data_IF_613283664049
#
_entry.id   IF_613283664049
#
_cell.length_a   1.000
_cell.length_b   1.000
_cell.length_c   1.000
_cell.angle_alpha   90.00
_cell.angle_beta   90.00
_cell.angle_gamma   90.00
#
_symmetry.space_group_name_H-M   'P 1'
#
loop_
_entity.id
_entity.type
_entity.pdbx_description
1 polymer ?
#
# COMPACT_ATOMS: atom_id res chain seq x y z
N UNK A 1 20.43 2.74 36.31
CA UNK A 1 20.07 2.46 34.59
C UNK A 1 18.66 2.66 34.41
N UNK A 2 18.33 3.72 33.93
CA UNK A 2 16.43 4.28 33.32
C UNK A 2 16.54 2.73 32.37
N UNK A 3 15.96 2.00 32.48
CA UNK A 3 15.51 1.11 31.20
C UNK A 3 14.35 2.08 30.87
N UNK A 4 14.09 2.26 29.51
CA UNK A 4 13.41 3.31 28.87
C UNK A 4 12.38 2.46 28.46
N UNK A 5 11.21 2.73 28.29
CA UNK A 5 9.99 1.71 27.96
C UNK A 5 9.73 1.67 26.61
N UNK A 6 10.05 0.95 25.76
CA UNK A 6 9.73 0.75 24.25
C UNK A 6 8.84 1.69 23.86
N UNK A 7 9.21 2.61 23.16
CA UNK A 7 8.28 3.60 22.89
C UNK A 7 7.56 2.56 21.75
N UNK A 8 6.10 2.76 21.56
CA UNK A 8 5.19 1.81 21.26
C UNK A 8 5.23 2.56 19.71
N UNK A 9 5.77 1.39 18.63
CA UNK A 9 5.73 1.61 17.09
C UNK A 9 4.82 2.72 16.73
N UNK A 10 3.69 2.66 17.55
CA UNK A 10 2.38 2.65 16.58
C UNK A 10 1.54 3.45 17.41
N UNK A 11 1.02 4.76 16.94
CA UNK A 11 0.30 5.78 17.59
C UNK A 11 -1.36 5.69 16.61
N UNK A 12 -2.37 5.45 17.32
CA UNK A 12 -3.69 5.21 16.86
C UNK A 12 -4.36 3.68 16.68
N UNK A 13 -5.36 3.78 16.63
CA UNK A 13 -6.44 2.62 16.88
C UNK A 13 -6.79 1.74 15.36
N UNK A 14 -7.55 0.77 15.49
CA UNK A 14 -7.37 -0.45 14.04
C UNK A 14 -8.20 0.76 13.07
N UNK A 15 -9.43 1.40 13.61
CA UNK A 15 -10.64 2.14 13.12
C UNK A 15 -9.71 3.64 12.04
N UNK A 16 -8.61 3.78 12.54
CA UNK A 16 -8.02 5.10 12.41
C UNK A 16 -7.13 4.95 10.88
N UNK A 17 -6.80 3.53 10.91
CA UNK A 17 -6.05 2.72 10.22
C UNK A 17 -6.77 2.57 8.72
N UNK A 18 -8.11 1.97 8.77
CA UNK A 18 -9.22 1.85 7.91
C UNK A 18 -9.82 3.29 7.65
N UNK A 19 -9.88 4.24 8.22
CA UNK A 19 -10.51 5.78 7.78
C UNK A 19 -10.34 6.27 6.59
N UNK A 20 -11.38 6.43 6.22
CA UNK A 20 -10.83 7.02 3.97
C UNK A 20 -10.70 6.03 3.24
N UNK A 21 -9.82 4.85 3.63
CA UNK A 21 -9.98 3.69 2.85
C UNK A 21 -10.93 3.40 2.28
N UNK A 22 -11.89 2.67 2.82
CA UNK A 22 -13.42 2.47 2.37
C UNK A 22 -14.25 3.32 1.51
N UNK A 23 -13.86 4.99 2.19
CA UNK A 23 -15.23 5.51 1.81
C UNK A 23 -14.49 6.72 0.68
N UNK A 24 -13.38 6.25 0.74
CA UNK A 24 -12.39 6.67 -1.42
C UNK A 24 -13.12 6.57 -2.13
N UNK A 25 -14.05 5.92 -2.54
CA UNK A 25 -15.16 6.38 -3.56
C UNK A 25 -14.40 5.07 -4.65
N UNK A 26 -13.37 4.15 -4.33
CA UNK A 26 -12.76 3.57 -5.01
C UNK A 26 -13.55 1.82 -4.98
N UNK A 27 -13.86 1.16 -6.59
CA UNK A 27 -14.45 0.08 -6.25
C UNK A 27 -13.63 -1.01 -6.39
N UNK A 28 -13.70 -2.23 -5.66
CA UNK A 28 -12.72 -2.77 -5.61
C UNK A 28 -13.59 -4.61 -5.80
N UNK A 29 -14.57 -4.40 -6.22
CA UNK A 29 -15.20 -5.76 -6.77
C UNK A 29 -15.31 -6.17 -8.03
N UNK A 30 -14.63 -7.23 -8.47
CA UNK A 30 -13.87 -8.23 -9.08
C UNK A 30 -12.51 -7.26 -9.83
N UNK A 31 -12.11 -6.69 -8.83
CA UNK A 31 -10.74 -5.77 -9.21
C UNK A 31 -9.39 -6.38 -8.40
N UNK A 32 -8.18 -6.44 -9.25
CA UNK A 32 -6.71 -7.00 -9.20
C UNK A 32 -6.07 -5.87 -8.51
N UNK A 33 -5.58 -6.18 -7.15
CA UNK A 33 -5.49 -5.07 -5.87
C UNK A 33 -4.20 -5.91 -6.13
N UNK A 34 -3.00 -4.64 -6.16
CA UNK A 34 -1.14 -4.93 -5.44
C UNK A 34 -1.63 -3.93 -4.43
N UNK A 35 -0.93 -4.80 -3.31
CA UNK A 35 -0.73 -4.25 -1.51
C UNK A 35 0.82 -4.06 -1.44
N UNK A 36 0.93 -2.68 -1.66
CA UNK A 36 2.93 -2.57 -1.66
C UNK A 36 3.35 -2.34 0.00
N UNK A 37 4.08 -2.97 0.55
CA UNK A 37 4.17 -3.24 1.93
C UNK A 37 3.03 -3.51 2.79
N UNK A 38 2.20 -4.64 2.21
CA UNK A 38 0.89 -5.50 3.57
C UNK A 38 1.04 -5.40 4.45
N UNK A 39 2.07 -5.61 5.02
CA UNK A 39 2.56 -5.77 6.42
C UNK A 39 1.71 -7.78 6.90
N UNK A 40 1.34 -7.48 7.75
CA UNK A 40 -0.10 -8.91 8.02
C UNK A 40 -0.65 -8.65 7.35
N UNK A 41 -0.79 -8.21 6.86
CA UNK A 41 -2.41 -8.51 5.27
C UNK A 41 -3.69 -8.62 5.76
N UNK A 42 -3.56 -7.49 7.39
CA UNK A 42 -5.11 -6.67 7.86
C UNK A 42 -5.99 -5.99 6.78
N UNK A 43 -4.99 -5.32 6.57
CA UNK A 43 -6.08 -4.06 5.36
C UNK A 43 -6.06 -4.87 4.23
N UNK A 44 -5.45 -5.56 3.67
CA UNK A 44 -5.73 -6.22 2.12
C UNK A 44 -7.07 -7.33 2.51
N UNK A 45 -7.20 -8.06 4.17
CA UNK A 45 -8.61 -8.92 4.30
C UNK A 45 -9.62 -8.29 4.49
N UNK A 46 -9.43 -6.84 5.06
CA UNK A 46 -10.76 -6.64 5.13
C UNK A 46 -11.08 -6.07 3.60
N UNK A 47 -10.24 -5.79 2.81
CA UNK A 47 -10.41 -5.27 1.49
C UNK A 47 -11.16 -6.70 0.39
N UNK A 48 -10.45 -7.98 0.68
CA UNK A 48 -11.14 -8.74 0.11
C UNK A 48 -12.46 -9.34 0.72
N UNK A 49 -13.41 -8.37 1.45
CA UNK A 49 -14.78 -8.43 1.62
C UNK A 49 -15.64 -8.15 0.69
N UNK A 50 -14.77 -7.12 0.27
CA UNK A 50 -15.53 -6.13 -0.83
C UNK A 50 -15.39 -7.05 -2.36
N UNK A 51 -15.20 -8.20 -2.58
CA UNK A 51 -14.58 -9.43 -3.67
C UNK A 51 -14.02 -8.44 -4.66
N UNK A 52 -12.51 -8.15 -4.56
CA UNK A 52 -11.92 -8.08 -5.34
C UNK A 52 -11.94 -9.28 -6.44
N UNK A 53 -11.33 -9.48 -7.55
CA UNK A 53 -10.68 -10.86 -8.54
C UNK A 53 -9.44 -11.49 -7.63
N UNK A 54 -8.56 -10.46 -7.47
CA UNK A 54 -7.12 -11.05 -6.58
C UNK A 54 -6.63 -9.99 -5.48
N UNK A 55 -6.32 -10.69 -5.29
CA UNK A 55 -5.15 -9.80 -4.28
C UNK A 55 -3.88 -10.47 -3.82
N UNK A 56 -2.85 -9.35 -4.25
CA UNK A 56 -1.09 -9.55 -4.57
C UNK A 56 -0.71 -8.58 -3.38
N UNK A 57 -0.01 -9.46 -1.97
CA UNK A 57 0.76 -8.25 -0.87
C UNK A 57 2.08 -8.40 -1.02
N UNK A 58 2.78 -7.59 -1.12
CA UNK A 58 4.37 -7.70 -0.76
C UNK A 58 4.93 -6.85 0.24
N UNK A 59 5.46 -7.69 1.14
CA UNK A 59 6.48 -7.44 2.40
C UNK A 59 7.56 -7.61 2.32
N UNK A 60 8.67 -7.16 2.98
CA UNK A 60 9.77 -7.56 2.94
C UNK A 60 10.36 -8.33 4.29
N UNK A 61 9.00 -8.26 5.44
CA UNK A 61 9.56 -9.02 6.48
C UNK A 61 9.12 -11.00 6.67
N UNK A 62 9.19 -11.74 6.20
CA UNK A 62 8.31 -12.83 6.18
C UNK A 62 7.82 -13.83 7.26
N UNK A 63 8.32 -13.06 8.82
CA UNK A 63 6.77 -13.30 9.23
C UNK A 63 5.35 -12.83 9.17
N UNK A 64 5.38 -11.06 8.59
CA UNK A 64 4.13 -10.32 8.25
C UNK A 64 3.67 -11.62 6.71
N UNK A 65 4.70 -11.83 6.01
CA UNK A 65 3.99 -12.83 4.87
C UNK A 65 3.13 -13.96 5.16
N UNK A 66 3.87 -14.39 6.36
CA UNK A 66 3.82 -16.19 6.80
C UNK A 66 2.43 -15.78 7.40
N UNK A 67 1.40 -14.50 8.24
CA UNK A 67 1.00 -14.19 9.26
C UNK A 67 0.08 -13.54 8.12
N UNK A 68 0.26 -12.96 7.09
CA UNK A 68 -0.91 -12.67 5.64
C UNK A 68 -1.56 -13.91 5.10
N UNK A 69 -1.10 -14.83 5.15
CA UNK A 69 -0.98 -15.97 4.46
C UNK A 69 -1.74 -16.99 4.98
N UNK A 70 -1.98 -16.97 6.61
CA UNK A 70 -2.69 -18.01 7.21
C UNK A 70 -3.85 -16.94 7.49
N UNK A 71 -4.04 -15.06 7.72
CA UNK A 71 -4.72 -14.58 7.76
C UNK A 71 -6.00 -15.32 5.98
N UNK A 72 -5.53 -15.26 5.23
CA UNK A 72 -6.41 -15.94 3.82
C UNK A 72 -6.43 -17.19 3.60
N UNK A 73 -6.11 -18.09 4.39
CA UNK A 73 -6.43 -19.43 4.35
C UNK A 73 -8.15 -19.23 4.78
N UNK A 74 -8.76 -17.74 5.08
CA UNK A 74 -10.26 -17.61 5.84
C UNK A 74 -10.47 -17.05 4.53
N UNK A 75 -10.40 -16.24 3.64
CA UNK A 75 -10.78 -15.49 2.31
C UNK A 75 -11.22 -16.25 1.29
N UNK A 76 -12.31 -16.43 0.92
CA UNK A 76 -12.57 -16.74 -0.62
C UNK A 76 -11.67 -16.07 -1.95
N UNK A 77 -11.42 -15.11 -1.93
CA UNK A 77 -10.58 -14.50 -2.85
C UNK A 77 -9.60 -14.56 -2.74
N UNK A 78 -8.95 -15.09 -4.40
CA UNK A 78 -7.51 -15.36 -4.97
C UNK A 78 -6.27 -14.69 -4.34
N UNK A 79 -5.70 -15.16 -3.36
CA UNK A 79 -5.03 -14.29 -3.18
C UNK A 79 -3.18 -14.95 -3.38
N UNK A 80 -2.40 -13.83 -3.50
CA UNK A 80 -0.71 -14.30 -3.38
C UNK A 80 0.24 -13.26 -2.51
N UNK A 81 0.92 -13.84 -1.54
CA UNK A 81 1.88 -12.83 -0.54
C UNK A 81 3.36 -13.12 -0.94
N UNK A 82 3.99 -12.28 -1.53
CA UNK A 82 5.40 -12.42 -1.30
C UNK A 82 6.24 -11.94 -0.65
N UNK A 83 7.19 -12.67 -0.13
CA UNK A 83 8.27 -11.99 0.76
C UNK A 83 9.22 -11.29 -0.04
N UNK A 84 10.03 -9.94 -0.45
CA UNK A 84 10.23 -9.48 -0.87
C UNK A 84 10.62 -8.21 -0.36
N UNK A 85 11.86 -7.29 -0.54
CA UNK A 85 12.84 -6.34 -0.86
C UNK A 85 12.21 -5.61 -2.07
N UNK A 86 11.59 -4.41 -1.80
CA UNK A 86 11.29 -3.67 -3.01
C UNK A 86 12.53 -2.76 -4.20
N UNK A 87 13.71 -2.97 -3.47
CA UNK A 87 14.95 -2.81 -4.07
C UNK A 87 15.58 -3.95 -5.15
N UNK A 88 14.72 -4.64 -4.55
CA UNK A 88 15.66 -6.19 -5.41
C UNK A 88 15.18 -6.52 -6.51
N UNK A 89 15.78 -6.71 -7.49
CA UNK A 89 16.06 -6.81 -9.44
C UNK A 89 15.05 -8.16 -9.44
N UNK A 90 14.37 -8.85 -8.30
CA UNK A 90 13.36 -10.05 -8.61
C UNK A 90 11.71 -8.89 -8.40
N UNK A 91 12.08 -7.98 -8.36
CA UNK A 91 10.07 -7.14 -8.45
C UNK A 91 9.71 -7.27 -9.46
N UNK A 92 10.36 -6.93 -10.64
CA UNK A 92 9.69 -6.94 -12.02
C UNK A 92 9.28 -8.26 -12.17
N UNK A 93 9.77 -9.76 -11.87
CA UNK A 93 9.32 -10.96 -12.17
C UNK A 93 8.64 -11.38 -11.32
N UNK A 94 7.92 -11.06 -10.26
CA UNK A 94 7.26 -11.09 -8.84
C UNK A 94 5.82 -10.45 -9.69
N UNK A 95 6.12 -9.08 -9.83
CA UNK A 95 5.06 -8.32 -10.00
C UNK A 95 3.90 -8.75 -11.68
N UNK A 96 2.71 -8.88 -11.34
CA UNK A 96 1.67 -8.95 -12.64
C UNK A 96 2.11 -7.76 -13.85
N UNK A 97 2.22 -8.25 -14.95
CA UNK A 97 2.15 -7.10 -15.99
C UNK A 97 1.12 -5.60 -15.71
N UNK A 98 -0.09 -6.31 -15.16
CA UNK A 98 -1.55 -4.69 -14.53
C UNK A 98 -1.84 -5.50 -13.46
N UNK A 99 -2.08 -4.72 -12.69
CA UNK A 99 -3.20 -4.25 -11.76
C UNK A 99 -4.13 -3.69 -12.03
N UNK A 100 -5.52 -3.61 -11.76
CA UNK A 100 -6.61 -2.55 -11.64
C UNK A 100 -6.30 -1.74 -10.76
N UNK A 101 -5.72 -1.90 -9.32
CA UNK A 101 -5.60 -0.96 -8.13
C UNK A 101 -4.27 -1.51 -7.67
N UNK A 102 -3.48 -0.33 -7.20
CA UNK A 102 -2.40 -0.28 -6.50
C UNK A 102 -2.73 0.68 -5.07
N UNK A 103 -2.25 -0.51 -4.05
CA UNK A 103 -2.49 0.81 -2.45
C UNK A 103 -0.92 0.96 -2.32
N UNK A 104 -0.88 2.01 -1.83
CA UNK A 104 0.13 2.68 -0.72
C UNK A 104 0.22 3.25 0.40
N UNK A 105 0.32 1.91 0.98
CA UNK A 105 -0.26 2.47 2.41
C UNK A 105 0.67 2.62 3.31
N UNK A 106 1.37 3.90 3.59
CA UNK A 106 2.05 4.88 3.89
C UNK A 106 3.44 3.94 3.81
N UNK A 107 4.07 3.64 2.73
CA UNK A 107 4.97 2.71 2.38
C UNK A 107 6.05 3.31 1.63
N UNK A 108 5.70 4.69 1.00
CA UNK A 108 6.70 5.43 0.04
C UNK A 108 8.19 5.71 1.18
N UNK A 109 7.69 6.44 2.00
CA UNK A 109 8.81 6.95 3.39
C UNK A 109 9.95 6.08 3.60
N UNK A 110 9.03 4.52 3.88
CA UNK A 110 9.98 3.37 4.34
C UNK A 110 10.82 2.96 3.35
N UNK A 111 10.40 3.07 1.69
CA UNK A 111 10.93 2.97 0.73
C UNK A 111 12.15 4.20 0.80
N UNK A 112 11.85 5.19 0.87
CA UNK A 112 13.05 6.42 0.70
C UNK A 112 14.10 6.07 1.87
N UNK A 113 13.62 5.49 3.19
CA UNK A 113 14.54 5.32 4.05
C UNK A 113 15.30 4.05 3.87
N UNK A 114 14.98 2.91 3.25
CA UNK A 114 15.70 1.78 3.20
C UNK A 114 16.13 1.66 1.86
N UNK A 115 15.86 2.27 1.03
CA UNK A 115 16.27 1.82 -0.41
C UNK A 115 16.94 3.54 -0.94
N UNK A 116 16.90 4.53 -0.21
CA UNK A 116 17.32 5.65 -0.86
C UNK A 116 16.21 6.31 -1.77
N UNK A 117 16.34 7.39 -1.81
CA UNK A 117 15.15 8.85 -2.69
C UNK A 117 15.29 8.07 -3.99
N UNK A 118 16.45 8.20 -4.96
CA UNK A 118 16.26 8.23 -6.19
C UNK A 118 15.84 7.16 -6.37
N UNK A 119 16.21 5.76 -6.12
CA UNK A 119 15.88 4.35 -6.10
C UNK A 119 14.28 4.02 -5.62
N UNK A 120 13.96 4.63 -4.34
CA UNK A 120 12.28 4.80 -4.19
C UNK A 120 11.58 4.94 -5.77
N UNK A 121 12.24 6.77 -6.20
CA UNK A 121 11.50 6.74 -7.21
C UNK A 121 11.42 6.01 -8.14
N UNK A 122 12.41 5.45 -8.93
CA UNK A 122 12.31 4.34 -9.68
C UNK A 122 11.27 3.34 -9.61
N UNK A 123 11.77 2.82 -8.33
CA UNK A 123 10.26 1.31 -7.66
C UNK A 123 9.41 1.50 -7.66
N UNK A 124 8.88 3.07 -7.43
CA UNK A 124 7.71 3.61 -7.26
C UNK A 124 6.99 3.36 -8.35
N UNK A 125 7.65 4.36 -9.85
CA UNK A 125 7.47 4.52 -10.94
C UNK A 125 6.57 2.97 -11.30
N UNK A 126 8.38 2.35 -11.66
CA UNK A 126 7.99 0.66 -12.08
C UNK A 126 6.53 0.12 -11.78
N UNK A 127 6.51 0.13 -10.54
CA UNK A 127 5.08 0.07 -9.59
C UNK A 127 3.37 0.99 -10.11
N UNK A 128 3.70 2.02 -10.05
CA UNK A 128 2.52 2.14 -10.70
C UNK A 128 2.27 2.39 -11.67
N UNK A 129 3.47 2.72 -13.03
CA UNK A 129 3.09 2.10 -14.54
C UNK A 129 2.02 1.11 -14.69
N UNK A 130 1.89 -0.06 -13.85
CA UNK A 130 0.99 -1.30 -13.53
C UNK A 130 -0.29 -0.69 -13.37
N UNK A 131 -0.99 0.21 -13.10
CA UNK A 131 -2.23 -0.10 -12.55
C UNK A 131 -2.60 1.45 -13.50
N UNK A 132 -4.06 2.01 -13.07
CA UNK A 132 -4.81 2.97 -14.12
C UNK A 132 -5.52 3.35 -12.03
N UNK A 133 -5.48 2.68 -11.44
CA UNK A 133 -6.11 3.50 -9.92
C UNK A 133 -4.88 3.33 -8.55
N UNK A 134 -4.50 4.42 -7.92
CA UNK A 134 -3.72 4.18 -7.07
C UNK A 134 -4.86 4.68 -5.84
N UNK A 135 -4.11 3.81 -4.93
CA UNK A 135 -5.19 4.33 -3.63
C UNK A 135 -3.71 4.44 -2.69
N UNK A 136 -3.16 5.61 -1.81
CA UNK A 136 -2.42 6.14 -1.28
C UNK A 136 -2.66 6.54 0.28
N UNK A 137 -2.04 6.12 0.94
CA UNK A 137 -2.00 7.08 2.43
C UNK A 137 -0.61 7.12 2.80
N UNK A 138 -0.58 8.62 3.20
CA UNK A 138 0.57 9.59 3.39
C UNK A 138 0.47 10.18 4.95
N UNK A 139 1.98 10.11 5.77
CA UNK A 139 1.77 10.60 6.89
C UNK A 139 1.69 12.35 6.46
N UNK A 140 1.04 12.96 7.63
CA UNK A 140 0.85 14.75 7.10
C UNK A 140 2.14 15.19 6.73
N UNK A 141 1.83 16.04 6.14
CA UNK A 141 2.90 17.11 5.03
C UNK A 141 3.93 16.57 4.57
N UNK A 142 3.62 15.21 3.96
CA UNK A 142 4.64 14.12 2.86
C UNK A 142 3.26 14.00 1.85
N UNK A 143 2.25 14.27 1.23
CA UNK A 143 1.05 14.18 0.09
C UNK A 143 2.12 14.87 -0.76
N UNK A 144 2.59 15.82 -0.61
CA UNK A 144 2.81 17.15 -1.88
C UNK A 144 4.15 16.10 -2.62
N UNK A 145 5.21 15.36 -2.14
CA UNK A 145 6.13 15.11 -2.62
C UNK A 145 5.41 13.85 -3.37
N UNK A 146 4.48 12.96 -3.34
CA UNK A 146 4.14 11.57 -3.77
C UNK A 146 2.96 12.55 -4.67
N UNK A 147 2.79 13.33 -4.65
CA UNK A 147 1.50 13.70 -5.71
C UNK A 147 1.94 14.31 -6.98
N UNK A 148 3.51 15.15 -6.65
CA UNK A 148 4.29 15.34 -7.55
C UNK A 148 4.51 13.84 -8.38
N UNK A 149 5.34 13.31 -7.78
CA UNK A 149 5.46 11.88 -8.72
C UNK A 149 4.92 11.40 -9.14
N UNK A 150 3.29 11.18 -9.12
CA UNK A 150 2.70 10.37 -9.71
C UNK A 150 2.37 11.46 -10.34
N UNK A 151 1.68 12.82 -10.54
CA UNK A 151 1.68 13.33 -11.80
C UNK A 151 2.59 13.31 -13.05
N UNK A 152 3.52 13.14 -12.64
CA UNK A 152 4.74 13.14 -13.62
C UNK A 152 4.39 11.99 -14.10
N UNK A 153 4.43 10.61 -13.30
CA UNK A 153 3.99 9.66 -14.26
C UNK A 153 2.23 9.49 -14.30
N UNK A 154 1.58 10.12 -14.77
CA UNK A 154 0.49 10.74 -15.96
C UNK A 154 -0.83 10.38 -14.28
N UNK A 155 -1.20 10.43 -13.59
CA UNK A 155 -1.89 10.61 -12.93
C UNK A 155 -2.20 11.95 -11.79
N UNK A 156 -3.66 11.78 -11.94
CA UNK A 156 -4.23 12.96 -11.22
C UNK A 156 -4.93 13.03 -10.18
N UNK A 157 -5.33 14.01 -8.79
CA UNK A 157 -5.93 13.47 -7.42
C UNK A 157 -7.27 12.95 -8.46
N UNK A 158 -7.85 12.81 -7.77
CA UNK A 158 -9.54 12.05 -7.51
C UNK A 158 -10.45 12.42 -6.51
N UNK A 159 -9.89 12.28 -5.52
CA UNK A 159 -10.51 12.17 -3.60
C UNK A 159 -9.17 12.29 -2.64
N UNK A 160 -9.77 12.61 -1.98
CA UNK A 160 -8.67 13.19 -0.91
C UNK A 160 -9.39 12.87 0.61
N UNK A 161 -9.05 12.24 1.54
CA UNK A 161 -9.89 11.81 3.16
C UNK A 161 -8.67 12.43 3.81
N UNK A 162 -8.60 13.50 5.01
CA UNK A 162 -7.31 13.93 6.23
C UNK A 162 -8.08 12.97 7.26
N UNK A 163 -7.46 12.18 7.77
CA UNK A 163 -7.53 11.33 8.92
C UNK A 163 -7.84 12.12 10.02
N UNK A 164 -8.54 11.99 11.54
CA UNK A 164 -8.49 12.21 12.47
C UNK A 164 -6.79 12.43 12.92
N UNK A 165 -6.44 11.66 12.85
CA UNK A 165 -4.69 11.93 13.40
C UNK A 165 -3.31 12.74 12.10
N UNK A 166 -4.45 13.11 11.30
CA UNK A 166 -3.64 14.08 10.16
C UNK A 166 -3.04 13.33 8.76
N UNK A 167 -3.26 11.70 8.77
CA UNK A 167 -2.73 11.34 7.62
C UNK A 167 -3.74 11.38 6.55
N UNK A 168 -3.24 11.58 5.25
CA UNK A 168 -4.11 11.55 4.20
C UNK A 168 -4.32 10.70 3.43
N UNK A 169 -5.73 10.12 2.89
CA UNK A 169 -5.60 9.13 1.98
C UNK A 169 -6.02 10.03 0.64
N UNK A 170 -5.27 9.32 -0.45
CA UNK A 170 -5.62 9.46 -1.32
C UNK A 170 -5.93 8.95 -2.52
N UNK A 171 -6.90 9.12 -3.40
CA UNK A 171 -7.26 8.61 -4.64
C UNK A 171 -6.57 9.56 -5.50
N UNK A 172 -5.95 8.63 -6.75
CA UNK A 172 -5.26 9.16 -8.18
C UNK A 172 -5.94 7.91 -8.87
N UNK A 173 -6.04 8.82 -10.27
CA UNK A 173 -6.25 8.09 -11.38
C UNK A 173 -5.76 8.47 -12.67
N UNK A 174 -5.09 7.41 -13.57
CA UNK A 174 -4.73 8.27 -14.67
C UNK A 174 -5.44 8.47 -15.76
N UNK A 175 -4.71 9.85 -16.01
CA UNK A 175 -5.19 10.50 -17.46
C UNK A 175 -5.04 10.52 -19.07
#
# INVERSE_FOLDING_TARGET
MLWSKPEKRFKGTWEDRLDGIFSAGVTYTGKSVLDVGCNMGVVAYEISKLRPSSIHGIDVLRPHIETARMIFLGSPVESRFDCLNLGSQKLGRVLRPRYDIVMLLAIYHHMQASIGQKKAREVLADIVRRTQTIVARVPPRKDRELIELLSGEGFSVKGTHVSPLGSHVIVLERY
#
